data_IF_019620057933
#
_entry.id   IF_019620057933
#
_cell.length_a   1.000
_cell.length_b   1.000
_cell.length_c   1.000
_cell.angle_alpha   90.00
_cell.angle_beta   90.00
_cell.angle_gamma   90.00
#
_symmetry.space_group_name_H-M   'P 1'
#
loop_
_entity.id
_entity.type
_entity.pdbx_description
1 polymer ?
#
# COMPACT_ATOMS: atom_id res chain seq x y z
N UNK A 1 7.71 -9.49 -2.58
CA UNK A 1 7.96 -9.93 -3.85
C UNK A 1 7.19 -11.05 -3.32
N UNK A 2 7.39 -12.10 -2.52
CA UNK A 2 7.01 -13.61 -2.07
C UNK A 2 5.37 -13.40 -2.37
N UNK A 3 4.59 -12.66 -1.59
CA UNK A 3 2.94 -12.30 -1.98
C UNK A 3 2.83 -11.97 -3.39
N UNK A 4 3.05 -11.18 -3.87
CA UNK A 4 3.46 -10.52 -5.38
C UNK A 4 3.20 -11.38 -6.27
N UNK A 5 4.35 -12.91 -6.06
CA UNK A 5 4.41 -13.67 -7.18
C UNK A 5 3.46 -14.75 -6.97
N UNK A 6 2.62 -15.03 -6.07
CA UNK A 6 1.45 -15.64 -5.77
C UNK A 6 -0.14 -15.36 -5.73
N UNK A 7 -0.09 -13.89 -6.02
CA UNK A 7 -1.66 -13.38 -6.40
C UNK A 7 -1.82 -14.16 -7.64
N UNK A 8 -3.50 -14.25 -7.72
CA UNK A 8 -3.86 -14.76 -8.82
C UNK A 8 -4.88 -14.12 -9.75
N UNK A 9 -5.57 -14.25 -10.11
CA UNK A 9 -7.05 -13.33 -10.17
C UNK A 9 -8.09 -13.69 -9.40
N UNK A 10 -8.17 -15.12 -8.99
CA UNK A 10 -8.94 -15.55 -7.77
C UNK A 10 -8.77 -14.80 -6.95
N UNK A 11 -7.92 -14.35 -6.53
CA UNK A 11 -7.57 -13.43 -5.57
C UNK A 11 -8.80 -11.71 -5.60
N UNK A 12 -9.38 -11.77 -6.77
CA UNK A 12 -9.66 -10.55 -6.80
C UNK A 12 -11.37 -10.93 -7.01
N UNK A 13 -11.59 -10.21 -5.43
CA UNK A 13 -13.66 -9.93 -6.34
C UNK A 13 -13.91 -8.67 -5.69
N UNK A 14 -15.34 -8.79 -6.16
CA UNK A 14 -16.02 -7.36 -6.21
C UNK A 14 -16.81 -7.40 -4.66
N UNK A 15 -17.00 -6.17 -4.40
CA UNK A 15 -18.19 -6.12 -3.29
C UNK A 15 -19.05 -5.75 -3.49
N UNK A 16 -20.19 -5.36 -2.68
CA UNK A 16 -21.75 -4.91 -3.11
C UNK A 16 -21.96 -3.89 -3.95
N UNK A 17 -20.61 -2.96 -4.13
CA UNK A 17 -20.82 -1.40 -4.27
C UNK A 17 -20.05 -1.65 -5.71
N UNK A 18 -19.92 -3.01 -6.57
CA UNK A 18 -19.07 -3.14 -7.59
C UNK A 18 -17.34 -3.14 -7.67
N UNK A 19 -17.33 -2.29 -6.24
CA UNK A 19 -15.62 -2.63 -5.92
C UNK A 19 -14.95 -3.62 -6.05
N UNK A 20 -13.74 -3.12 -6.79
CA UNK A 20 -12.70 -4.11 -7.10
C UNK A 20 -11.79 -4.50 -5.75
N UNK A 21 -11.88 -5.13 -5.33
CA UNK A 21 -10.73 -5.64 -3.76
C UNK A 21 -9.96 -6.88 -3.79
N UNK A 22 -8.71 -6.44 -3.49
CA UNK A 22 -8.14 -7.80 -3.28
C UNK A 22 -7.24 -8.65 -2.19
N UNK A 23 -7.97 -10.07 -1.99
CA UNK A 23 -7.80 -10.67 -0.64
C UNK A 23 -6.76 -11.96 -1.03
N UNK A 24 -5.69 -11.50 -0.36
CA UNK A 24 -4.92 -12.51 -0.40
C UNK A 24 -4.14 -13.14 1.25
N UNK A 25 -3.83 -14.17 1.06
CA UNK A 25 -3.36 -14.78 2.68
C UNK A 25 -1.43 -14.36 2.65
N UNK A 26 -1.04 -13.90 3.27
CA UNK A 26 1.05 -13.29 3.44
C UNK A 26 1.66 -14.61 3.55
N UNK A 27 2.61 -15.03 2.58
CA UNK A 27 3.61 -16.03 3.04
C UNK A 27 3.86 -15.95 4.41
N UNK A 28 4.41 -15.22 4.61
CA UNK A 28 5.02 -14.70 5.77
C UNK A 28 4.71 -14.98 7.19
N UNK A 29 3.34 -14.40 7.12
CA UNK A 29 2.58 -14.62 8.95
C UNK A 29 1.01 -15.28 8.65
N UNK A 30 0.73 -15.95 7.39
CA UNK A 30 -0.66 -16.62 7.55
C UNK A 30 -1.77 -15.32 7.79
N UNK A 31 -1.18 -14.16 7.45
CA UNK A 31 -2.51 -13.19 7.56
C UNK A 31 -3.24 -12.61 6.26
N UNK A 32 -4.95 -12.81 6.56
CA UNK A 32 -5.49 -12.03 5.59
C UNK A 32 -5.41 -10.78 5.31
N UNK A 33 -4.90 -10.06 4.51
CA UNK A 33 -4.82 -8.75 3.42
C UNK A 33 -6.45 -8.48 3.00
N UNK A 34 -6.59 -7.63 2.77
CA UNK A 34 -7.80 -7.30 2.22
C UNK A 34 -7.35 -5.74 1.56
N UNK A 35 -7.33 -5.54 0.21
CA UNK A 35 -7.00 -3.89 0.07
C UNK A 35 -8.03 -3.43 -1.17
N UNK A 36 -8.87 -2.67 -0.96
CA UNK A 36 -9.40 -2.11 -2.39
C UNK A 36 -8.66 -1.74 -3.55
N UNK A 37 -8.58 -2.24 -4.09
CA UNK A 37 -8.12 -1.55 -5.76
C UNK A 37 -7.98 -0.10 -6.14
N UNK A 38 -6.92 0.58 -6.13
CA UNK A 38 -7.08 2.19 -6.84
C UNK A 38 -6.69 1.74 -8.42
N UNK A 39 -7.85 2.59 -9.20
CA UNK A 39 -7.89 2.60 -10.30
C UNK A 39 -6.42 2.59 -11.05
N UNK A 40 -5.40 3.21 -10.85
CA UNK A 40 -3.74 2.70 -11.31
C UNK A 40 -3.67 0.59 -11.21
N UNK A 41 -3.82 0.40 -9.71
CA UNK A 41 -3.68 -0.78 -9.68
C UNK A 41 -4.56 -1.80 -10.54
N UNK A 42 -5.93 -1.40 -11.25
CA UNK A 42 -7.10 -1.85 -12.09
C UNK A 42 -6.13 -1.98 -13.29
N UNK A 43 -5.89 -0.74 -13.57
CA UNK A 43 -4.91 -0.38 -15.34
C UNK A 43 -3.87 -1.52 -15.47
N UNK A 44 -3.23 -1.45 -14.20
CA UNK A 44 -1.87 -2.64 -14.16
C UNK A 44 -2.76 -3.86 -14.30
N UNK A 45 -2.95 -3.91 -13.88
CA UNK A 45 -3.59 -5.88 -13.60
C UNK A 45 -4.22 -6.18 -14.99
N UNK A 46 -4.94 -5.15 -16.00
CA UNK A 46 -5.68 -5.74 -17.39
C UNK A 46 -4.56 -5.49 -18.49
N UNK A 47 -3.86 -4.22 -18.06
CA UNK A 47 -2.28 -3.76 -18.89
C UNK A 47 -1.29 -5.62 -19.01
N UNK A 48 -1.37 -6.33 -18.00
CA UNK A 48 -0.74 -7.54 -18.30
C UNK A 48 -1.41 -8.96 -18.04
N UNK A 49 -2.76 -8.46 -18.35
CA UNK A 49 -3.22 -9.64 -18.31
C UNK A 49 -2.93 -10.45 -19.75
N UNK A 50 -2.93 -11.88 -19.11
CA UNK A 50 -2.64 -12.83 -20.37
C UNK A 50 -3.31 -14.07 -19.87
N UNK A 51 -3.89 -14.73 -20.80
CA UNK A 51 -4.55 -16.30 -20.24
C UNK A 51 -3.63 -17.73 -20.36
N UNK A 52 -2.26 -17.44 -20.62
CA UNK A 52 -1.30 -18.00 -20.93
C UNK A 52 -0.79 -18.41 -19.03
N UNK A 53 -1.30 -17.88 -17.74
CA UNK A 53 -0.35 -17.97 -16.56
C UNK A 53 -1.41 -17.32 -15.71
N UNK A 54 -2.00 -18.12 -14.81
CA UNK A 54 -2.40 -17.82 -13.25
C UNK A 54 -2.32 -16.70 -12.65
N UNK A 55 -1.03 -16.24 -12.62
CA UNK A 55 -0.57 -15.45 -11.68
C UNK A 55 -0.90 -13.92 -12.59
N UNK A 56 -1.04 -12.38 -11.69
CA UNK A 56 -1.59 -11.32 -12.07
C UNK A 56 -0.33 -10.77 -12.81
N UNK A 57 0.82 -10.71 -12.69
CA UNK A 57 1.78 -10.28 -13.51
C UNK A 57 2.99 -11.31 -13.48
N UNK A 58 3.95 -10.76 -14.54
CA UNK A 58 5.18 -11.68 -15.20
C UNK A 58 6.09 -11.38 -14.41
N UNK A 59 6.16 -12.05 -13.05
CA UNK A 59 7.02 -11.45 -11.93
C UNK A 59 8.58 -12.10 -12.86
N UNK A 60 9.57 -11.25 -12.73
CA UNK A 60 10.89 -11.27 -12.85
C UNK A 60 11.72 -11.96 -11.15
N UNK A 61 12.03 -13.00 -11.95
CA UNK A 61 12.61 -13.95 -10.66
C UNK A 61 13.86 -12.98 -9.42
N UNK A 62 13.18 -13.97 -8.64
CA UNK A 62 14.01 -12.62 -7.56
C UNK A 62 15.71 -12.14 -7.41
N UNK A 63 16.35 -12.87 -7.72
CA UNK A 63 17.83 -12.55 -8.12
C UNK A 63 18.44 -11.46 -8.69
N UNK A 64 17.62 -11.46 -10.35
CA UNK A 64 17.18 -10.70 -11.27
C UNK A 64 16.74 -9.27 -10.72
N UNK A 65 15.64 -9.06 -10.09
CA UNK A 65 14.81 -7.84 -9.42
C UNK A 65 15.85 -6.74 -9.23
N UNK A 66 16.54 -7.70 -8.41
CA UNK A 66 17.81 -6.53 -7.78
C UNK A 66 18.24 -5.49 -9.10
N UNK A 67 18.84 -6.83 -9.90
CA UNK A 67 19.65 -5.82 -11.24
C UNK A 67 19.06 -4.88 -12.05
N UNK A 68 17.73 -5.20 -11.82
CA UNK A 68 16.58 -4.22 -12.59
C UNK A 68 16.61 -3.31 -12.06
N UNK A 69 16.12 -3.51 -10.63
CA UNK A 69 15.93 -2.02 -9.85
C UNK A 69 17.22 -1.06 -9.43
N UNK A 70 18.35 -1.86 -9.67
CA UNK A 70 19.80 -0.99 -9.91
C UNK A 70 19.68 0.09 -11.32
N UNK A 71 19.61 -0.82 -12.27
CA UNK A 71 19.32 -0.42 -13.22
C UNK A 71 18.26 1.00 -13.37
N UNK A 72 16.80 0.67 -13.22
CA UNK A 72 16.17 1.88 -12.91
C UNK A 72 16.55 3.13 -12.06
N UNK A 73 17.58 2.84 -11.11
CA UNK A 73 18.07 3.69 -10.15
C UNK A 73 18.51 4.70 -11.10
N UNK A 74 20.07 3.82 -11.53
CA UNK A 74 20.79 4.69 -12.97
C UNK A 74 20.23 5.35 -13.72
N UNK A 75 19.24 4.80 -14.45
CA UNK A 75 18.53 5.64 -14.98
C UNK A 75 17.49 6.71 -14.96
N UNK A 76 16.92 6.84 -13.80
CA UNK A 76 16.58 7.63 -12.92
C UNK A 76 17.15 8.42 -11.93
N UNK A 77 18.36 8.65 -12.05
CA UNK A 77 19.63 9.58 -11.69
C UNK A 77 18.90 9.25 -10.14
N UNK A 78 18.41 8.38 -9.14
CA UNK A 78 18.38 8.25 -8.19
C UNK A 78 19.63 7.97 -7.25
N UNK A 79 19.77 8.75 -6.10
CA UNK A 79 21.41 8.76 -5.46
C UNK A 79 20.96 7.55 -4.48
N UNK A 80 19.92 7.40 -4.27
CA UNK A 80 19.88 6.10 -2.71
C UNK A 80 19.79 4.46 -3.73
N UNK A 81 19.84 3.55 -2.88
CA UNK A 81 19.59 2.67 -3.42
C UNK A 81 18.30 1.99 -3.17
N UNK A 82 17.69 1.57 -4.71
CA UNK A 82 16.29 1.47 -4.97
C UNK A 82 16.30 0.00 -4.82
N UNK A 83 15.39 -0.47 -3.62
CA UNK A 83 14.90 -1.75 -3.18
C UNK A 83 13.36 -1.96 -3.61
N UNK A 84 12.74 -3.02 -3.52
CA UNK A 84 11.28 -3.70 -3.89
C UNK A 84 10.12 -3.04 -2.78
N UNK A 85 11.27 -3.42 -1.84
CA UNK A 85 10.35 -2.84 -0.44
C UNK A 85 10.38 -1.73 -0.23
N UNK A 86 10.78 -0.46 -0.79
CA UNK A 86 10.37 0.82 -0.49
C UNK A 86 9.29 1.18 -1.27
N UNK A 87 8.41 0.43 -2.31
CA UNK A 87 7.25 0.82 -3.04
C UNK A 87 6.36 0.39 -1.59
N UNK A 88 6.28 -0.29 -1.03
CA UNK A 88 5.60 -0.86 0.45
C UNK A 88 5.59 0.38 1.38
N UNK A 89 7.00 0.76 1.95
CA UNK A 89 6.94 1.82 2.58
C UNK A 89 6.69 3.27 1.94
N UNK A 90 6.67 3.62 0.72
CA UNK A 90 5.88 4.82 -0.12
C UNK A 90 4.64 4.49 0.31
N UNK A 91 3.89 3.57 -0.18
CA UNK A 91 2.60 3.18 0.03
C UNK A 91 1.61 3.35 1.56
N UNK A 92 3.00 3.13 2.53
CA UNK A 92 1.97 2.61 4.09
C UNK A 92 2.61 4.41 4.70
N UNK A 93 3.83 4.78 4.22
CA UNK A 93 4.04 6.51 4.73
C UNK A 93 3.14 7.71 3.54
N UNK A 94 3.79 8.03 2.48
CA UNK A 94 3.01 8.82 1.42
C UNK A 94 1.98 8.81 0.70
N UNK A 95 1.72 7.52 0.95
CA UNK A 95 0.18 7.32 0.22
C UNK A 95 -1.14 7.21 0.92
N UNK A 96 -1.17 6.76 2.25
CA UNK A 96 -2.24 6.05 3.32
C UNK A 96 -2.00 7.06 4.39
N UNK A 97 -0.57 7.13 4.57
CA UNK A 97 -0.56 8.04 6.19
C UNK A 97 -0.83 9.86 5.56
N UNK A 98 -0.14 10.40 4.74
CA UNK A 98 -0.35 11.43 4.53
C UNK A 98 -1.91 12.34 3.83
N UNK A 99 -2.75 10.84 3.10
CA UNK A 99 -3.96 10.94 3.14
C UNK A 99 -5.00 10.53 4.24
N UNK A 100 -4.36 10.96 5.48
CA UNK A 100 -5.30 10.63 6.76
C UNK A 100 -5.73 9.51 6.96
N UNK A 101 -5.28 8.37 6.35
CA UNK A 101 -6.13 6.74 6.55
C UNK A 101 -5.33 6.40 8.02
N UNK A 102 -6.27 6.26 8.89
CA UNK A 102 -5.80 5.62 10.34
C UNK A 102 -4.55 4.33 9.61
N UNK A 103 -3.57 4.53 11.41
CA UNK A 103 -2.34 3.38 11.17
C UNK A 103 -2.59 1.93 11.29
N UNK A 104 -4.12 2.22 12.08
CA UNK A 104 -4.22 0.95 12.35
C UNK A 104 -5.34 0.26 11.11
N UNK A 105 -5.58 0.76 10.01
CA UNK A 105 -6.45 0.61 8.85
C UNK A 105 -5.19 0.76 7.93
N UNK A 106 -3.68 1.23 8.15
CA UNK A 106 -2.94 0.79 7.16
C UNK A 106 -2.13 -0.38 7.53
N UNK A 107 -1.90 -1.08 8.91
CA UNK A 107 -1.42 -2.15 9.41
C UNK A 107 -2.28 -3.31 8.77
N UNK A 108 -3.31 -3.47 9.05
CA UNK A 108 -4.33 -4.09 8.08
C UNK A 108 -4.09 -3.92 6.91
N UNK A 109 -4.36 -2.86 5.96
CA UNK A 109 -4.00 -3.04 4.26
C UNK A 109 -2.76 -3.60 3.97
N UNK A 110 -1.55 -3.60 4.83
CA UNK A 110 -0.72 -3.93 4.99
C UNK A 110 -0.02 -5.50 5.54
N UNK A 111 -1.49 -5.66 5.93
CA UNK A 111 -1.20 -7.09 6.96
C UNK A 111 -0.10 -7.84 7.37
N UNK A 112 0.08 -6.19 8.34
CA UNK A 112 0.65 -6.52 9.77
C UNK A 112 0.03 -7.42 11.23
N UNK A 113 0.69 -8.03 11.64
CA UNK A 113 -0.08 -8.66 13.09
C UNK A 113 0.28 -7.72 14.11
N UNK A 114 0.94 -7.08 14.19
CA UNK A 114 2.06 -6.04 15.68
C UNK A 114 1.69 -4.26 14.72
N UNK A 115 0.84 -3.82 14.93
CA UNK A 115 1.00 -2.29 15.02
C UNK A 115 2.18 -1.77 15.17
N UNK A 116 3.45 -2.09 16.31
CA UNK A 116 4.51 -1.39 16.43
C UNK A 116 5.45 -1.48 14.51
N UNK A 117 5.22 -2.15 13.65
CA UNK A 117 5.86 -2.58 12.89
C UNK A 117 4.96 -1.50 11.22
N UNK A 118 3.90 -0.86 11.58
CA UNK A 118 3.56 0.12 11.15
C UNK A 118 3.89 1.62 11.70
N UNK A 119 3.91 1.35 12.75
CA UNK A 119 4.66 3.15 13.55
C UNK A 119 6.28 3.27 13.34
N UNK A 120 6.66 2.27 12.76
CA UNK A 120 7.95 2.85 11.38
C UNK A 120 7.57 3.78 10.00
N UNK A 121 6.61 3.63 10.07
CA UNK A 121 6.15 4.36 8.52
C UNK A 121 5.45 5.95 9.39
N UNK A 122 4.62 6.29 10.55
CA UNK A 122 4.39 7.01 10.92
C UNK A 122 5.24 8.37 11.65
N UNK A 123 6.04 8.72 10.71
CA UNK A 123 6.98 10.15 11.35
C UNK A 123 5.55 10.89 10.58
N UNK A 124 4.68 11.56 11.77
CA UNK A 124 3.73 12.79 11.69
C UNK A 124 4.42 13.76 10.76
N UNK A 125 4.77 14.45 9.85
CA UNK A 125 5.10 15.10 9.47
C UNK A 125 4.52 16.61 9.99
N UNK A 126 5.08 17.69 10.04
CA UNK A 126 4.68 19.35 10.46
C UNK A 126 3.53 19.55 9.75
N UNK A 127 3.27 19.07 8.05
CA UNK A 127 2.24 19.68 7.28
C UNK A 127 0.93 18.78 7.73
N UNK A 128 1.30 17.60 7.67
CA UNK A 128 0.27 16.44 8.50
C UNK A 128 -0.57 17.10 9.65
N UNK A 129 0.18 17.41 10.85
CA UNK A 129 -0.27 17.70 12.03
C UNK A 129 -0.59 19.15 12.08
N UNK A 130 -0.29 20.08 11.48
CA UNK A 130 -1.19 21.41 11.59
C UNK A 130 -3.24 20.89 10.38
N UNK A 131 -2.82 19.84 9.26
CA UNK A 131 -4.10 20.09 8.50
C UNK A 131 -4.66 18.95 9.32
N UNK A 132 -4.09 18.10 10.52
CA UNK A 132 -5.16 17.73 11.92
C UNK A 132 -5.73 18.39 12.80
N UNK A 133 -4.75 18.94 12.93
CA UNK A 133 -5.34 20.52 13.64
C UNK A 133 -6.54 21.14 13.09
N UNK A 134 -6.18 22.15 12.20
CA UNK A 134 -7.46 22.63 11.35
C UNK A 134 -8.77 21.70 11.20
N UNK A 135 -8.71 20.34 10.83
CA UNK A 135 -9.57 19.55 10.99
C UNK A 135 -10.45 19.37 12.43
N UNK A 136 -8.93 18.98 13.43
CA UNK A 136 -9.96 19.03 14.82
C UNK A 136 -11.08 20.71 14.97
N UNK A 137 -10.17 21.62 15.02
CA UNK A 137 -10.55 22.85 14.98
C UNK A 137 -12.17 23.17 14.34
N UNK A 138 -12.33 22.75 13.37
CA UNK A 138 -13.48 22.67 12.17
C UNK A 138 -14.53 22.14 12.52
N UNK A 139 -14.38 20.55 13.00
CA UNK A 139 -14.99 19.95 13.42
C UNK A 139 -15.83 20.01 15.53
N UNK A 140 -15.04 21.17 15.98
CA UNK A 140 -15.11 21.27 17.55
C UNK A 140 -15.50 23.25 17.46
N UNK A 141 -15.79 23.58 16.21
CA UNK A 141 -16.40 25.29 16.40
C UNK A 141 -18.34 25.15 16.73
N UNK A 142 -18.22 24.36 16.60
CA UNK A 142 -20.29 24.50 17.48
C UNK A 142 -19.75 23.47 18.83
N UNK A 143 -18.90 23.40 19.63
CA UNK A 143 -18.75 22.93 20.88
C UNK A 143 -19.00 24.08 21.82
N UNK A 144 -19.84 24.58 22.44
CA UNK A 144 -19.45 25.79 23.15
C UNK A 144 -19.21 24.95 24.74
N UNK A 145 -17.93 25.41 25.00
CA UNK A 145 -17.54 24.66 26.37
C UNK A 145 -18.09 25.47 27.46
N UNK A 146 -18.61 24.85 28.49
CA UNK A 146 -19.76 25.41 29.58
C UNK A 146 -18.88 25.63 30.36
N UNK A 147 -18.52 26.78 30.82
CA UNK A 147 -17.28 27.33 31.79
C UNK A 147 -17.77 27.50 32.84
#
# INVERSE_FOLDING_TARGET
>A
YADAVSITRDNIYKDDKGDLWLKYLRKKNEYLARVKLLPEAIALIEKYRSDDRKELFPMIHHPNMRRHMKGLRDLAGISCDLVYHMGRHTFGSLITLEAGVPIETISKMLGHTNLTTTQLYARVTPKKLFDDMDKFIEATSDMKLVL
#
